data_IF_776360343454
#
_entry.id   IF_776360343454
#
_cell.length_a   1.000
_cell.length_b   1.000
_cell.length_c   1.000
_cell.angle_alpha   90.00
_cell.angle_beta   90.00
_cell.angle_gamma   90.00
#
_symmetry.space_group_name_H-M   'P 1'
#
loop_
_entity.id
_entity.type
_entity.pdbx_description
1 polymer ?
#
# COMPACT_ATOMS: atom_id res chain seq x y z
N UNK A 1 -6.59 10.96 -3.67
CA UNK A 1 -6.12 11.54 -5.14
C UNK A 1 -6.93 12.61 -5.61
N UNK A 2 -8.32 12.26 -5.75
CA UNK A 2 -9.20 13.04 -6.80
C UNK A 2 -10.37 13.61 -5.56
N UNK A 3 -10.40 13.77 -4.59
CA UNK A 3 -11.38 13.71 -3.66
C UNK A 3 -10.71 15.00 -2.84
N UNK A 4 -9.49 14.95 -2.56
CA UNK A 4 -8.46 15.29 -1.87
C UNK A 4 -7.52 16.40 -2.64
N UNK A 5 -8.23 16.82 -3.79
CA UNK A 5 -7.36 17.54 -4.77
C UNK A 5 -6.29 17.62 -5.30
N UNK A 6 -5.58 16.86 -5.30
CA UNK A 6 -4.23 16.49 -5.33
C UNK A 6 -3.84 16.14 -6.63
N UNK A 7 -4.92 15.87 -7.21
CA UNK A 7 -4.51 14.98 -8.49
C UNK A 7 -3.77 15.88 -9.85
N UNK A 8 -3.17 16.16 -10.16
CA UNK A 8 -2.19 16.96 -11.26
C UNK A 8 -1.68 15.92 -12.51
N UNK A 9 -0.69 16.21 -13.29
CA UNK A 9 0.06 15.58 -13.77
C UNK A 9 1.26 14.75 -13.85
N UNK A 10 1.48 15.53 -12.47
CA UNK A 10 2.45 13.87 -11.88
C UNK A 10 1.80 13.00 -11.35
N UNK A 11 0.32 13.15 -10.83
CA UNK A 11 -0.29 12.14 -10.60
C UNK A 11 -0.67 11.36 -11.31
N UNK A 12 -0.80 11.96 -12.98
CA UNK A 12 -1.89 11.11 -14.21
C UNK A 12 -0.34 9.77 -14.31
N UNK A 13 0.94 10.76 -14.55
CA UNK A 13 2.20 9.85 -14.83
C UNK A 13 2.36 9.08 -14.15
N UNK A 14 2.53 9.15 -12.95
CA UNK A 14 2.65 8.41 -11.64
C UNK A 14 1.45 7.50 -11.83
N UNK A 15 0.57 7.18 -11.83
CA UNK A 15 -0.71 6.32 -12.49
C UNK A 15 0.01 5.63 -13.67
N UNK A 16 0.01 5.98 -14.63
CA UNK A 16 0.72 5.65 -15.61
C UNK A 16 1.93 4.83 -15.49
N UNK A 17 2.75 4.96 -15.05
CA UNK A 17 3.75 4.03 -14.10
C UNK A 17 3.58 3.27 -13.80
N UNK A 18 2.57 3.08 -12.66
CA UNK A 18 2.10 1.99 -11.99
C UNK A 18 1.30 1.02 -13.10
N UNK A 19 0.39 1.77 -13.84
CA UNK A 19 -0.35 1.12 -14.74
C UNK A 19 0.64 0.26 -15.19
N UNK A 20 1.96 0.55 -16.46
CA UNK A 20 2.66 0.11 -16.81
C UNK A 20 3.50 -1.10 -15.89
N UNK A 21 3.85 -0.92 -14.68
CA UNK A 21 4.44 -1.83 -14.09
C UNK A 21 3.86 -3.53 -14.25
N UNK A 22 2.45 -3.17 -14.10
CA UNK A 22 1.30 -4.48 -14.17
C UNK A 22 1.20 -4.91 -15.43
N UNK A 23 1.17 -4.62 -16.23
CA UNK A 23 0.51 -4.48 -17.57
C UNK A 23 0.91 -6.01 -18.06
N UNK A 24 2.35 -6.82 -17.69
CA UNK A 24 2.71 -7.41 -18.20
C UNK A 24 2.62 -8.88 -16.96
N UNK A 25 2.51 -8.49 -16.11
CA UNK A 25 2.31 -9.50 -14.62
C UNK A 25 1.22 -10.11 -14.90
N UNK A 26 1.38 -11.74 -14.94
CA UNK A 26 -0.12 -12.49 -14.62
C UNK A 26 0.03 -12.81 -12.71
N UNK A 27 -1.25 -13.03 -12.36
CA UNK A 27 -1.47 -13.18 -11.09
C UNK A 27 -1.95 -14.49 -11.38
N UNK A 28 -1.62 -15.88 -10.93
CA UNK A 28 -2.77 -17.11 -10.49
C UNK A 28 -2.73 -17.14 -9.28
N UNK A 29 -3.93 -17.96 -8.68
CA UNK A 29 -4.04 -18.14 -7.28
C UNK A 29 -2.33 -18.81 -6.29
N UNK A 30 -2.24 -18.19 -5.43
CA UNK A 30 -1.14 -17.84 -4.44
C UNK A 30 -0.07 -16.97 -5.05
N UNK A 31 -0.24 -16.39 -6.12
CA UNK A 31 0.67 -14.58 -6.57
C UNK A 31 0.47 -13.73 -5.54
N UNK A 32 1.27 -13.11 -5.48
CA UNK A 32 1.42 -12.03 -4.58
C UNK A 32 1.90 -10.41 -5.46
N UNK A 33 1.21 -9.72 -4.86
CA UNK A 33 2.02 -8.17 -5.03
C UNK A 33 2.31 -7.84 -3.71
N UNK A 34 3.57 -7.39 -3.20
CA UNK A 34 4.04 -5.99 -2.68
C UNK A 34 3.96 -5.14 -2.57
N UNK A 35 3.31 -4.04 -1.85
CA UNK A 35 3.32 -2.68 -2.05
C UNK A 35 4.47 -2.00 -1.15
N UNK A 36 5.47 -1.46 -1.16
CA UNK A 36 6.57 -1.36 -0.45
C UNK A 36 5.87 0.68 -0.22
N UNK A 37 5.69 1.06 0.71
CA UNK A 37 5.24 2.72 0.91
C UNK A 37 6.41 3.20 1.74
N UNK A 38 7.00 3.99 1.14
CA UNK A 38 8.20 5.00 1.87
C UNK A 38 7.50 6.36 2.73
N UNK A 39 7.72 6.16 3.80
CA UNK A 39 8.16 7.53 4.43
C UNK A 39 8.11 8.69 3.77
N UNK A 40 9.04 8.70 2.85
CA UNK A 40 9.84 9.91 1.92
C UNK A 40 8.72 10.03 0.58
N UNK A 41 7.67 8.92 0.29
CA UNK A 41 6.66 9.11 -0.32
C UNK A 41 6.93 8.61 -1.37
N UNK A 42 7.82 7.26 -1.68
CA UNK A 42 7.73 6.28 -2.85
C UNK A 42 7.25 5.12 -2.87
N UNK A 43 5.96 4.73 -3.86
CA UNK A 43 5.82 3.19 -3.66
C UNK A 43 6.59 2.25 -4.81
N UNK A 44 7.09 1.35 -3.92
CA UNK A 44 8.10 0.25 -4.37
C UNK A 44 6.56 -1.52 -4.85
N UNK A 45 6.89 -1.45 -5.83
CA UNK A 45 5.85 -2.65 -6.56
C UNK A 45 7.19 -3.90 -6.91
N UNK A 46 6.61 -5.26 -6.06
CA UNK A 46 7.23 -6.16 -6.13
C UNK A 46 6.44 -7.27 -6.53
N UNK A 47 6.50 -8.20 -7.01
CA UNK A 47 5.54 -9.34 -7.65
C UNK A 47 6.27 -10.90 -7.32
N UNK A 48 5.56 -11.57 -6.47
CA UNK A 48 6.19 -12.95 -6.13
C UNK A 48 4.83 -14.33 -6.72
N UNK A 49 5.54 -15.68 -7.14
CA UNK A 49 4.43 -16.26 -7.53
C UNK A 49 4.22 -17.05 -6.17
N UNK A 50 4.80 -17.20 -5.33
CA UNK A 50 4.76 -18.23 -3.80
C UNK A 50 4.50 -17.35 -2.92
N UNK A 51 4.05 -15.93 -2.87
CA UNK A 51 4.64 -15.17 -1.07
C UNK A 51 5.34 -14.92 -0.33
N UNK A 52 6.78 -15.66 -1.35
CA UNK A 52 7.75 -15.31 -1.19
C UNK A 52 8.18 -13.66 -1.02
N UNK A 53 8.89 -12.77 -0.02
CA UNK A 53 9.25 -11.39 -0.49
C UNK A 53 10.41 -11.09 -1.44
N UNK A 54 10.29 -10.75 -2.28
CA UNK A 54 11.44 -10.68 -3.43
C UNK A 54 12.67 -9.62 -3.33
N UNK A 55 13.76 -10.13 -3.32
CA UNK A 55 14.97 -9.48 -2.51
C UNK A 55 15.20 -7.88 -3.18
N UNK A 56 14.43 -8.15 -4.43
CA UNK A 56 14.56 -6.16 -5.18
C UNK A 56 13.28 -6.49 -5.93
N UNK A 57 12.82 -4.71 -5.81
CA UNK A 57 11.52 -3.97 -6.46
C UNK A 57 11.79 -3.85 -7.87
N UNK A 58 10.22 -4.48 -8.49
CA UNK A 58 9.95 -4.38 -9.84
C UNK A 58 10.20 -3.09 -10.38
N UNK A 59 9.81 -2.33 -9.48
CA UNK A 59 9.65 -0.91 -9.91
C UNK A 59 9.81 -0.03 -8.40
N UNK A 60 9.90 1.40 -8.13
CA UNK A 60 9.91 2.58 -7.63
C UNK A 60 9.14 3.44 -8.61
N UNK A 61 7.82 4.09 -7.82
CA UNK A 61 7.45 5.27 -8.15
C UNK A 61 7.58 6.06 -7.21
N UNK A 62 7.88 7.74 -7.35
CA UNK A 62 8.41 8.65 -6.70
C UNK A 62 6.92 9.36 -7.12
N UNK A 63 5.84 8.78 -6.18
CA UNK A 63 4.83 10.31 -6.23
C UNK A 63 4.06 9.51 -4.76
N UNK A 64 3.99 10.38 -3.88
CA UNK A 64 3.60 10.54 -2.15
C UNK A 64 2.43 10.45 -2.47
N UNK A 65 1.38 11.05 -3.28
CA UNK A 65 -0.06 10.80 -3.41
C UNK A 65 -0.44 9.66 -3.21
N UNK A 66 0.12 9.36 -5.01
CA UNK A 66 0.06 7.92 -4.97
C UNK A 66 0.28 6.22 -3.49
N UNK A 67 1.80 6.73 -2.96
CA UNK A 67 1.79 6.12 -2.38
C UNK A 67 1.02 6.00 -1.25
N UNK A 68 0.46 6.96 -1.01
CA UNK A 68 -0.61 6.59 0.25
C UNK A 68 -1.97 6.02 -0.24
N UNK A 69 -2.48 6.69 -1.47
CA UNK A 69 -3.74 6.41 -2.12
C UNK A 69 -3.69 4.64 -1.86
N UNK A 70 -2.69 3.20 -2.02
CA UNK A 70 -2.61 2.37 -2.23
C UNK A 70 -3.70 2.01 -0.71
N UNK A 71 -2.83 2.11 0.30
CA UNK A 71 -3.24 1.76 1.46
C UNK A 71 -4.60 2.56 2.07
N UNK A 72 -4.75 4.13 1.76
CA UNK A 72 -5.70 4.85 1.76
C UNK A 72 -6.89 3.90 1.34
N UNK A 73 -6.90 3.39 0.16
CA UNK A 73 -8.22 2.81 -0.48
C UNK A 73 -8.48 1.52 0.03
N UNK A 74 -7.65 0.62 1.40
CA UNK A 74 -7.75 -0.06 1.79
C UNK A 74 -8.75 -0.11 2.74
N UNK A 75 -8.30 0.93 3.77
CA UNK A 75 -8.40 0.75 5.24
C UNK A 75 -8.64 2.48 5.71
N UNK A 76 -8.81 3.78 4.39
CA UNK A 76 -8.70 4.56 4.84
C UNK A 76 -10.42 5.16 5.24
N UNK A 77 -11.32 6.06 4.94
CA UNK A 77 -12.27 6.12 5.20
C UNK A 77 -13.81 5.45 4.39
N UNK A 78 -13.34 5.14 3.07
CA UNK A 78 -14.08 4.59 2.41
C UNK A 78 -13.49 3.15 1.92
N UNK A 79 -12.89 2.37 2.34
CA UNK A 79 -12.55 1.20 2.13
C UNK A 79 -12.86 0.11 1.57
N UNK A 80 -12.04 -0.66 0.74
CA UNK A 80 -12.00 -2.15 0.25
C UNK A 80 -12.48 -3.19 0.79
N UNK A 81 -11.67 -3.45 1.99
CA UNK A 81 -12.34 -4.21 3.21
C UNK A 81 -12.57 -3.67 4.47
N UNK A 82 -13.69 -3.61 4.69
CA UNK A 82 -13.97 -3.50 6.26
C UNK A 82 -13.08 -3.97 7.57
N UNK A 83 -12.98 -5.51 6.86
CA UNK A 83 -12.42 -6.32 7.94
C UNK A 83 -10.90 -6.28 7.78
N UNK A 84 -10.09 -5.45 7.40
CA UNK A 84 -8.78 -5.04 7.34
C UNK A 84 -8.53 -3.89 8.65
N UNK A 85 -9.54 -3.00 7.99
CA UNK A 85 -9.60 -1.84 9.22
C UNK A 85 -10.22 -2.33 10.48
N UNK A 86 -10.57 -3.23 10.55
CA UNK A 86 -11.50 -3.98 11.97
C UNK A 86 -10.41 -4.54 12.56
N UNK A 87 -9.53 -5.02 11.86
CA UNK A 87 -8.23 -6.03 12.25
C UNK A 87 -7.44 -5.09 12.79
N UNK A 88 -6.68 -4.27 12.06
CA UNK A 88 -5.74 -3.37 12.65
C UNK A 88 -6.07 -2.33 13.74
N UNK A 89 -7.62 -1.89 14.17
CA UNK A 89 -8.16 -1.28 15.36
C UNK A 89 -7.84 -2.37 16.23
N UNK A 90 -8.55 -3.59 16.52
CA UNK A 90 -8.30 -4.11 17.45
C UNK A 90 -6.79 -4.48 17.68
N UNK A 91 -6.04 -5.45 17.08
CA UNK A 91 -4.99 -5.13 17.18
C UNK A 91 -3.68 -4.26 17.63
N UNK A 92 -4.28 -3.11 17.25
CA UNK A 92 -3.02 -1.52 17.56
C UNK A 92 -3.70 -1.11 19.55
N UNK A 93 -5.40 -1.40 19.06
CA UNK A 93 -5.64 -1.11 20.76
C UNK A 93 -5.28 -1.78 22.10
N UNK A 94 -5.09 -3.17 21.23
CA UNK A 94 -4.57 -4.71 22.15
C UNK A 94 -2.90 -4.04 22.52
N UNK A 95 -2.03 -4.07 21.40
CA UNK A 95 -0.91 -3.79 21.65
C UNK A 95 -0.61 -2.58 22.31
N UNK A 96 -0.92 -1.23 21.95
CA UNK A 96 -1.47 0.05 22.60
C UNK A 96 -1.28 -0.13 24.23
N UNK A 97 -2.74 -1.33 24.59
CA UNK A 97 -2.88 -0.98 25.70
C UNK A 97 -1.50 -2.02 26.42
N UNK A 98 -1.63 -2.85 26.38
CA UNK A 98 -0.18 -3.62 26.82
C UNK A 98 1.20 -2.64 26.65
N UNK A 99 1.69 -2.40 25.96
CA UNK A 99 2.58 -1.05 26.14
C UNK A 99 2.62 -0.18 27.22
N UNK A 100 1.60 0.31 27.27
CA UNK A 100 1.02 1.32 28.63
C UNK A 100 1.62 0.80 29.76
N UNK A 101 0.42 -0.57 29.86
CA UNK A 101 0.56 -1.12 31.26
C UNK A 101 2.58 -1.80 31.57
N UNK A 102 3.39 -1.45 30.48
CA UNK A 102 4.74 -2.46 30.90
C UNK A 102 5.63 -0.73 30.88
N UNK A 103 5.17 0.35 30.77
CA UNK A 103 5.57 1.61 31.15
C UNK A 103 5.26 2.29 32.70
N UNK A 104 4.43 1.73 33.44
CA UNK A 104 3.99 2.16 35.10
C UNK A 104 4.57 0.69 35.80
#
# INVERSE_FOLDING_TARGET
MKSNGSYGEAEEKAIEEFRYAFKDQHFPPGSTVFYRQSPTGTLGLSFSKDETIPENEYAVIENKALSEAVLETMIGEIPVSPALKQSLTTRFYEFLKEDNSKTE
#
